data_IF_235103346168
#
_entry.id   IF_235103346168
#
_cell.length_a   1.000
_cell.length_b   1.000
_cell.length_c   1.000
_cell.angle_alpha   90.00
_cell.angle_beta   90.00
_cell.angle_gamma   90.00
#
_symmetry.space_group_name_H-M   'P 1'
#
loop_
_entity.id
_entity.type
_entity.pdbx_description
1 polymer ?
#
# COMPACT_ATOMS: atom_id res chain seq x y z
N UNK A 1 14.60 11.05 0.03
CA UNK A 1 14.19 10.07 1.10
C UNK A 1 13.88 10.13 1.93
N UNK A 2 12.29 10.19 1.75
CA UNK A 2 11.79 10.30 3.57
C UNK A 2 10.58 9.05 4.19
N UNK A 3 10.64 9.66 5.26
CA UNK A 3 10.20 7.94 6.15
C UNK A 3 8.48 8.46 5.74
N UNK A 4 7.79 7.15 5.70
CA UNK A 4 6.60 7.23 5.43
C UNK A 4 5.73 6.12 6.34
N UNK A 5 4.74 7.26 7.08
CA UNK A 5 4.15 6.23 8.39
C UNK A 5 3.00 5.85 7.75
N UNK A 6 2.61 4.26 7.87
CA UNK A 6 1.64 3.53 7.53
C UNK A 6 0.89 3.20 8.45
N UNK A 7 -0.65 3.52 8.41
CA UNK A 7 -1.28 3.34 10.06
C UNK A 7 -2.55 1.95 8.80
N UNK A 8 -2.46 0.73 10.09
CA UNK A 8 -3.27 -0.39 9.46
C UNK A 8 -3.60 -0.64 10.59
N UNK A 9 -5.65 -0.17 10.51
CA UNK A 9 -5.91 -0.29 11.94
C UNK A 9 -5.79 0.47 12.63
N UNK A 10 -5.63 0.13 14.20
CA UNK A 10 -4.95 0.41 14.82
C UNK A 10 -3.47 0.81 15.55
N UNK A 11 -2.83 0.01 14.27
CA UNK A 11 -1.11 0.01 14.28
C UNK A 11 -0.94 0.89 13.16
N UNK A 12 -0.27 2.40 14.19
CA UNK A 12 0.98 2.76 13.18
C UNK A 12 2.46 2.78 12.62
N UNK A 13 3.17 2.50 11.86
CA UNK A 13 4.59 2.23 11.96
C UNK A 13 5.24 2.98 10.88
N UNK A 14 6.20 3.31 11.07
CA UNK A 14 7.14 4.60 10.42
C UNK A 14 7.80 3.22 8.95
N UNK A 15 7.66 3.48 7.82
CA UNK A 15 8.56 2.53 6.99
C UNK A 15 10.12 3.80 6.48
N UNK A 16 11.14 2.83 7.16
CA UNK A 16 12.19 3.90 6.59
C UNK A 16 12.70 4.05 5.26
N UNK A 17 12.55 5.35 4.94
CA UNK A 17 13.34 5.35 3.24
C UNK A 17 14.20 4.57 2.71
N UNK A 18 14.36 3.28 1.75
CA UNK A 18 14.93 2.70 1.72
C UNK A 18 14.91 0.68 2.44
N UNK A 19 13.66 0.78 3.05
CA UNK A 19 13.65 -0.85 3.77
C UNK A 19 12.00 -1.06 3.42
N UNK A 20 11.87 -2.09 3.16
CA UNK A 20 10.12 -2.95 2.00
C UNK A 20 9.70 -2.77 4.02
N UNK A 21 8.07 -2.16 3.13
CA UNK A 21 7.41 -2.10 3.89
C UNK A 21 6.53 -3.55 5.17
N UNK A 22 7.06 -4.59 4.11
CA UNK A 22 6.78 -5.90 4.82
C UNK A 22 7.77 -5.88 6.24
N UNK A 23 9.13 -5.40 6.29
CA UNK A 23 10.20 -6.06 7.04
C UNK A 23 9.77 -4.55 8.15
N UNK A 24 9.45 -3.34 7.64
CA UNK A 24 8.95 -2.43 8.84
C UNK A 24 7.94 -3.04 10.07
N UNK A 25 6.85 -3.47 9.07
CA UNK A 25 5.64 -4.14 9.44
C UNK A 25 6.00 -5.43 10.49
N UNK A 26 6.93 -6.41 10.43
CA UNK A 26 7.51 -7.40 10.68
C UNK A 26 7.36 -6.63 12.09
N UNK A 27 8.61 -6.13 11.75
CA UNK A 27 9.70 -5.22 13.12
C UNK A 27 8.82 -4.04 13.90
N UNK A 28 7.36 -4.08 13.65
CA UNK A 28 6.26 -3.23 14.22
C UNK A 28 5.37 -4.82 15.13
N UNK A 29 5.48 -5.53 14.32
CA UNK A 29 4.70 -6.83 14.71
C UNK A 29 3.11 -6.22 14.47
N UNK A 30 3.09 -5.98 12.84
CA UNK A 30 2.26 -5.89 12.45
C UNK A 30 2.05 -6.64 11.20
N UNK A 31 0.34 -7.25 11.25
CA UNK A 31 0.54 -8.27 10.33
C UNK A 31 -0.45 -7.76 9.40
N UNK A 32 0.00 -7.68 7.64
CA UNK A 32 -0.50 -6.36 7.04
C UNK A 32 -1.90 -7.66 6.37
N UNK A 33 -3.03 -7.12 6.36
CA UNK A 33 -4.13 -7.80 6.13
C UNK A 33 -4.36 -7.65 4.63
N UNK A 34 -5.42 -8.33 3.92
CA UNK A 34 -5.79 -8.07 2.41
C UNK A 34 -6.42 -6.35 2.12
N UNK A 35 -5.74 -5.96 1.27
CA UNK A 35 -5.85 -4.74 0.82
C UNK A 35 -7.02 -4.22 -0.33
N UNK A 36 -7.46 -3.55 0.20
CA UNK A 36 -8.12 -2.47 -0.60
C UNK A 36 -8.09 -1.06 -1.58
N UNK A 37 -8.75 -1.28 -2.09
CA UNK A 37 -7.88 0.63 -2.84
C UNK A 37 -9.67 1.20 -2.63
N UNK A 38 -9.71 2.30 -1.94
CA UNK A 38 -11.25 3.05 -2.12
C UNK A 38 -11.07 4.01 -3.24
N UNK A 39 -12.32 3.50 -4.22
CA UNK A 39 -12.40 4.51 -5.59
C UNK A 39 -13.09 5.90 -5.12
N UNK A 40 -13.46 5.87 -4.18
CA UNK A 40 -13.68 7.57 -3.52
C UNK A 40 -12.82 9.11 -2.93
N UNK A 41 -11.64 8.26 -2.73
CA UNK A 41 -10.53 8.38 -2.67
C UNK A 41 -9.22 8.72 -3.22
N UNK A 42 -9.26 7.31 -3.93
CA UNK A 42 -8.24 7.51 -4.68
C UNK A 42 -8.29 8.43 -6.55
N UNK A 43 -6.89 9.27 -6.20
CA UNK A 43 -6.93 9.81 -7.59
C UNK A 43 -6.36 9.23 -8.19
N UNK A 44 -5.90 8.22 -8.70
CA UNK A 44 -5.41 7.38 -9.62
C UNK A 44 -4.00 7.72 -10.55
N UNK A 45 -3.23 8.46 -9.46
CA UNK A 45 -1.82 8.31 -9.42
C UNK A 45 -0.94 7.42 -9.83
N UNK A 46 -0.99 6.18 -9.87
CA UNK A 46 0.37 5.16 -10.37
C UNK A 46 0.92 4.57 -9.76
N UNK A 47 1.13 5.12 -8.61
CA UNK A 47 2.40 5.44 -7.67
C UNK A 47 2.26 3.82 -7.04
N UNK A 48 1.22 3.23 -6.73
CA UNK A 48 0.82 1.90 -6.19
C UNK A 48 0.87 0.86 -6.99
N UNK A 49 0.72 1.05 -8.37
CA UNK A 49 0.96 -0.04 -9.60
C UNK A 49 2.47 0.31 -9.82
N UNK A 50 2.97 0.87 -10.03
CA UNK A 50 4.90 1.21 -10.02
C UNK A 50 5.55 0.42 -9.06
N UNK A 51 4.85 0.41 -7.62
CA UNK A 51 5.57 0.00 -6.14
C UNK A 51 5.22 -1.58 -6.30
N UNK A 52 4.04 -1.98 -7.06
CA UNK A 52 3.64 -3.28 -6.69
C UNK A 52 4.76 -4.32 -7.72
N UNK A 53 5.70 -4.89 -6.95
CA UNK A 53 6.75 -5.97 -7.85
C UNK A 53 5.84 -7.45 -8.27
N UNK A 54 4.85 -7.32 -7.88
CA UNK A 54 3.91 -8.39 -8.47
C UNK A 54 3.04 -8.14 -9.37
N UNK A 55 2.75 -7.13 -9.67
CA UNK A 55 1.64 -6.45 -10.74
C UNK A 55 0.16 -7.00 -10.25
N UNK A 56 0.57 -7.09 -9.07
CA UNK A 56 -1.36 -7.11 -8.56
C UNK A 56 -2.10 -5.98 -8.33
N UNK A 57 -1.63 -4.69 -8.60
CA UNK A 57 -2.46 -3.54 -8.91
C UNK A 57 -2.81 -3.35 -10.29
N UNK A 58 -3.97 -2.93 -10.75
CA UNK A 58 -4.42 -2.69 -11.83
C UNK A 58 -4.75 -1.46 -12.01
N UNK A 59 -5.04 -0.61 -13.06
CA UNK A 59 -5.43 1.13 -12.77
C UNK A 59 -4.96 2.21 -13.97
N UNK A 60 -5.66 2.95 -14.65
CA UNK A 60 -5.12 3.69 -15.50
C UNK A 60 -5.35 5.16 -14.92
N UNK A 61 -4.34 5.95 -15.47
CA UNK A 61 -4.47 7.87 -15.03
C UNK A 61 -5.78 8.15 -15.09
N UNK A 62 -5.93 9.18 -13.83
CA UNK A 62 -6.73 9.30 -13.20
C UNK A 62 -8.16 8.63 -12.79
N UNK A 63 -7.92 6.87 -12.78
CA UNK A 63 -8.95 6.39 -12.43
C UNK A 63 -8.63 5.71 -11.71
N UNK A 64 -9.48 5.28 -10.48
CA UNK A 64 -9.42 4.65 -9.19
C UNK A 64 -8.81 3.58 -9.31
N UNK A 65 -7.69 2.48 -9.27
CA UNK A 65 -6.93 1.66 -9.08
C UNK A 65 -7.63 0.32 -8.29
N UNK A 66 -7.41 -1.08 -9.03
CA UNK A 66 -7.68 -1.96 -8.08
C UNK A 66 -6.65 -2.80 -7.78
N UNK A 67 -7.16 -3.77 -6.62
CA UNK A 67 -5.92 -4.58 -6.13
C UNK A 67 -6.62 -5.93 -6.50
N UNK A 68 -5.88 -6.71 -6.96
CA UNK A 68 -6.08 -8.46 -7.45
C UNK A 68 -5.27 -9.04 -6.10
N UNK A 69 -6.61 -9.74 -5.42
CA UNK A 69 -6.04 -10.25 -4.18
C UNK A 69 -5.54 -11.51 -4.69
N UNK A 70 -5.47 -12.17 -5.52
CA UNK A 70 -5.27 -13.02 -5.67
C UNK A 70 -3.76 -13.68 -6.43
N UNK A 71 -3.00 -12.25 -7.11
CA UNK A 71 -1.53 -11.60 -6.68
C UNK A 71 -1.16 -10.68 -6.30
N UNK A 72 -1.79 -10.38 -4.62
CA UNK A 72 -1.03 -9.81 -3.82
C UNK A 72 -0.61 -10.73 -2.68
N UNK A 73 0.39 -10.30 -2.23
CA UNK A 73 1.35 -11.07 -1.33
C UNK A 73 1.15 -10.15 -0.48
N UNK A 74 0.41 -9.55 0.15
CA UNK A 74 0.20 -8.84 1.31
C UNK A 74 2.13 -7.43 1.80
N UNK A 75 2.33 -7.30 1.28
CA UNK A 75 3.99 -6.70 0.84
C UNK A 75 3.89 -5.35 1.71
N UNK A 76 2.41 -4.77 1.45
CA UNK A 76 1.91 -3.44 1.93
C UNK A 76 3.01 -2.14 1.52
N UNK A 77 3.59 -2.61 0.42
CA UNK A 77 4.33 -1.37 -0.43
C UNK A 77 3.37 -0.21 -0.91
N UNK A 78 2.27 -0.36 -1.24
CA UNK A 78 1.41 -0.08 -1.98
C UNK A 78 1.09 1.06 -0.84
N UNK A 79 1.01 1.33 0.38
CA UNK A 79 0.01 1.69 1.34
C UNK A 79 1.57 2.93 1.72
N UNK A 80 2.50 2.42 1.49
CA UNK A 80 3.63 3.28 1.82
C UNK A 80 3.87 4.73 0.84
N UNK A 81 3.60 4.03 -0.76
CA UNK A 81 3.59 4.92 -1.76
C UNK A 81 2.27 5.75 -1.73
N UNK A 82 0.83 5.08 -0.78
CA UNK A 82 -0.10 6.02 -1.08
C UNK A 82 -0.49 7.15 -0.34
N UNK A 83 0.32 8.15 -0.65
CA UNK A 83 0.50 9.59 0.07
C UNK A 83 -1.05 10.48 0.78
N UNK A 84 -2.13 9.60 -0.28
CA UNK A 84 -3.46 10.05 -0.07
C UNK A 84 -4.05 8.94 0.85
N UNK A 85 -3.76 7.80 1.38
CA UNK A 85 -4.23 7.04 2.12
C UNK A 85 -5.30 6.07 1.56
N UNK A 86 -5.65 6.19 0.22
CA UNK A 86 -6.39 5.61 -0.55
C UNK A 86 -6.95 4.10 -0.20
N UNK A 87 -5.98 3.27 0.39
CA UNK A 87 -5.47 1.92 0.56
C UNK A 87 -5.93 1.64 2.09
N UNK A 88 -6.94 0.79 1.84
CA UNK A 88 -7.75 0.34 3.01
C UNK A 88 -7.36 -1.06 3.04
N UNK A 89 -7.39 -1.53 4.37
CA UNK A 89 -7.94 -3.38 4.80
C UNK A 89 -9.18 -4.05 3.99
N UNK A 90 -8.80 -4.59 3.32
CA UNK A 90 -10.34 -5.37 3.10
C UNK A 90 -11.11 -5.83 3.85
#
# INVERSE_FOLDING_TARGET
PKDVTVTIGDKSFVVPAGTKVKDAAAAAGVVIPKLKIDPATCKGCTLCAKACENGAISGEKKKPHVIDQDKCVQCGECLARCKTGSIVPA
#
